data_IF_258041040916
#
_entry.id   IF_258041040916
#
_cell.length_a   1.000
_cell.length_b   1.000
_cell.length_c   1.000
_cell.angle_alpha   90.00
_cell.angle_beta   90.00
_cell.angle_gamma   90.00
#
_symmetry.space_group_name_H-M   'P 1'
#
loop_
_entity.id
_entity.type
_entity.pdbx_description
1 polymer ?
#
# COMPACT_ATOMS: atom_id res chain seq x y z
N UNK A 1 13.07 4.22 0.39
CA UNK A 1 12.59 3.39 -0.31
C UNK A 1 13.00 3.25 -1.71
N UNK A 2 13.10 1.85 -2.35
CA UNK A 2 12.97 1.55 -3.63
C UNK A 2 11.67 1.35 -4.43
N UNK A 3 11.45 1.91 -5.83
CA UNK A 3 10.07 1.02 -6.41
C UNK A 3 10.23 0.54 -7.21
N UNK A 4 9.05 -0.33 -7.42
CA UNK A 4 8.81 -1.37 -8.90
C UNK A 4 9.11 -0.77 -10.16
N UNK A 5 9.37 -1.84 -10.59
CA UNK A 5 9.83 -1.07 -12.39
C UNK A 5 8.42 -0.61 -12.69
N UNK A 6 9.34 0.74 -13.42
CA UNK A 6 8.29 1.83 -14.07
C UNK A 6 7.08 1.29 -15.10
N UNK A 7 7.24 0.22 -15.95
CA UNK A 7 6.73 -0.64 -16.92
C UNK A 7 5.09 -1.14 -16.01
N UNK A 8 4.98 -1.31 -15.23
CA UNK A 8 3.94 -1.78 -14.16
C UNK A 8 2.96 -1.01 -13.61
N UNK A 9 2.88 0.46 -13.87
CA UNK A 9 2.63 1.41 -13.44
C UNK A 9 2.50 1.60 -12.12
N UNK A 10 3.25 0.98 -11.32
CA UNK A 10 3.60 1.12 -9.89
C UNK A 10 4.71 1.70 -9.40
N UNK A 11 4.60 1.69 -8.10
CA UNK A 11 5.83 2.24 -7.00
C UNK A 11 4.73 3.84 -6.87
N UNK A 12 6.08 4.15 -6.00
CA UNK A 12 5.42 5.90 -5.66
C UNK A 12 4.44 6.40 -6.39
N UNK A 13 4.78 6.66 -7.27
CA UNK A 13 3.44 7.53 -8.14
C UNK A 13 2.22 7.00 -8.48
N UNK A 14 2.23 5.55 -8.90
CA UNK A 14 0.80 5.07 -8.53
C UNK A 14 0.31 5.23 -7.58
N UNK A 15 0.95 5.12 -6.35
CA UNK A 15 0.27 5.28 -4.93
C UNK A 15 -0.08 6.37 -4.92
N UNK A 16 0.01 7.52 -5.38
CA UNK A 16 -0.47 8.74 -5.41
C UNK A 16 -1.15 9.06 -5.75
N UNK A 17 -1.21 8.43 -7.54
CA UNK A 17 -2.15 8.93 -8.72
C UNK A 17 -3.29 7.84 -7.80
N UNK A 18 -3.81 7.01 -7.12
CA UNK A 18 -4.77 6.33 -6.90
C UNK A 18 -5.48 6.42 -5.21
N UNK A 19 -4.33 6.45 -4.66
CA UNK A 19 -4.98 6.34 -2.86
C UNK A 19 -4.53 7.99 -2.11
N UNK A 20 -3.80 8.92 -3.02
CA UNK A 20 -4.04 10.21 -2.59
C UNK A 20 -5.04 11.02 -3.84
N UNK A 21 -5.74 10.46 -4.95
CA UNK A 21 -6.48 11.27 -5.81
C UNK A 21 -7.71 11.05 -5.44
N UNK A 22 -8.97 11.61 -4.52
CA UNK A 22 -10.19 11.63 -4.01
C UNK A 22 -11.40 11.52 -5.57
N UNK A 23 -10.99 12.06 -6.86
CA UNK A 23 -11.45 10.95 -7.80
C UNK A 23 -11.31 10.18 -8.03
N UNK A 24 -10.44 9.31 -7.72
CA UNK A 24 -10.60 7.57 -7.85
C UNK A 24 -11.33 6.83 -7.12
N UNK A 25 -11.72 5.98 -7.57
CA UNK A 25 -12.67 5.12 -7.00
C UNK A 25 -12.15 3.71 -6.14
N UNK A 26 -11.22 4.44 -5.24
CA UNK A 26 -10.02 3.52 -4.31
C UNK A 26 -10.20 3.79 -2.56
N UNK A 27 -9.66 3.08 -2.21
CA UNK A 27 -9.16 3.63 -0.74
C UNK A 27 -8.58 4.26 -0.76
N UNK A 28 -8.54 5.31 0.46
CA UNK A 28 -7.74 6.88 0.01
C UNK A 28 -6.77 7.13 1.84
N UNK A 29 -5.51 7.19 1.28
CA UNK A 29 -4.80 7.42 2.48
C UNK A 29 -4.85 8.77 3.01
N UNK A 30 -5.06 9.31 4.35
CA UNK A 30 -5.73 10.51 5.17
C UNK A 30 -4.89 10.84 5.73
N UNK A 31 -3.20 10.05 6.29
CA UNK A 31 -2.03 10.88 6.58
C UNK A 31 -1.31 11.34 5.49
N UNK A 32 -0.05 12.27 5.34
CA UNK A 32 0.32 13.07 4.60
C UNK A 32 1.19 11.89 4.02
N UNK A 33 1.49 12.56 3.03
CA UNK A 33 2.56 11.90 1.84
C UNK A 33 3.83 11.21 2.34
N UNK A 34 4.33 12.67 3.00
CA UNK A 34 5.82 12.55 3.54
C UNK A 34 5.50 11.06 4.87
N UNK A 35 4.92 11.34 5.92
CA UNK A 35 4.24 10.55 6.54
C UNK A 35 4.22 9.15 6.20
N UNK A 36 3.40 8.60 5.03
CA UNK A 36 3.15 7.57 5.11
C UNK A 36 4.70 7.29 4.11
N UNK A 37 6.10 8.02 3.28
CA UNK A 37 6.65 7.24 3.20
C UNK A 37 7.99 7.05 4.14
N UNK A 38 7.97 7.45 5.32
CA UNK A 38 8.46 7.11 6.69
C UNK A 38 7.69 5.51 7.12
N UNK A 39 6.63 5.81 7.03
CA UNK A 39 6.18 4.69 7.73
C UNK A 39 6.37 3.21 6.56
N UNK A 40 6.17 3.46 5.29
CA UNK A 40 6.37 2.79 5.08
C UNK A 40 8.30 1.86 4.65
N UNK A 41 9.08 2.77 5.35
CA UNK A 41 10.38 2.29 5.54
C UNK A 41 10.49 1.88 7.18
N UNK A 42 9.89 1.88 7.84
CA UNK A 42 9.04 1.30 9.09
C UNK A 42 10.14 0.36 9.69
N UNK A 43 10.46 -0.06 10.62
CA UNK A 43 10.83 -1.19 11.29
C UNK A 43 9.22 -2.31 10.97
N UNK A 44 8.45 -1.54 11.87
CA UNK A 44 7.06 -2.05 11.75
C UNK A 44 6.56 -2.91 10.30
N UNK A 45 7.17 -1.89 9.53
CA UNK A 45 6.07 -2.63 8.04
C UNK A 45 7.23 -3.35 7.36
N UNK A 46 8.57 -2.90 7.62
CA UNK A 46 9.27 -4.13 6.79
C UNK A 46 9.72 -5.58 7.07
N UNK A 47 9.29 -5.69 8.48
CA UNK A 47 9.30 -6.74 9.99
C UNK A 47 8.08 -7.51 9.23
N UNK A 48 6.95 -6.86 8.97
CA UNK A 48 5.81 -7.19 8.58
C UNK A 48 5.83 -8.81 7.84
N UNK A 49 5.25 -9.78 8.41
CA UNK A 49 5.67 -11.14 7.44
C UNK A 49 4.41 -10.65 5.95
N UNK A 50 5.11 -11.44 5.09
CA UNK A 50 3.97 -11.70 4.21
C UNK A 50 3.10 -12.73 4.02
N UNK A 51 1.67 -11.97 4.36
CA UNK A 51 0.61 -13.36 4.51
C UNK A 51 -0.57 -13.77 3.45
N UNK A 52 0.84 -13.15 2.28
CA UNK A 52 -0.10 -14.04 0.50
C UNK A 52 0.94 -13.51 -0.61
N UNK A 53 0.53 -14.29 -1.48
CA UNK A 53 1.74 -13.59 -2.79
C UNK A 53 -0.23 -13.20 -4.02
N UNK A 54 0.39 -12.74 -4.96
CA UNK A 54 -0.64 -12.61 -6.14
C UNK A 54 0.02 -12.35 -6.94
N UNK A 55 -0.24 -13.23 -8.34
CA UNK A 55 0.29 -13.57 -9.21
C UNK A 55 -0.66 -12.12 -10.24
N UNK A 56 0.56 -11.65 -10.99
CA UNK A 56 -0.12 -10.30 -11.74
C UNK A 56 0.67 -10.65 -13.18
N UNK A 57 0.21 -9.81 -14.26
CA UNK A 57 1.20 -10.22 -15.23
C UNK A 57 2.58 -9.80 -15.61
N UNK A 58 2.72 -9.10 -14.12
CA UNK A 58 3.99 -8.50 -14.02
C UNK A 58 5.20 -9.53 -13.56
N UNK A 59 4.78 -10.73 -12.44
CA UNK A 59 5.10 -11.43 -11.64
C UNK A 59 4.55 -11.15 -10.52
N UNK A 60 5.01 -12.10 -9.25
CA UNK A 60 4.08 -12.11 -8.08
C UNK A 60 4.23 -10.75 -7.01
N UNK A 61 3.49 -10.80 -6.78
CA UNK A 61 3.37 -9.55 -5.82
C UNK A 61 3.06 -9.94 -4.30
N UNK A 62 4.07 -9.78 -3.62
CA UNK A 62 4.03 -10.18 -1.72
C UNK A 62 3.51 -9.03 -1.31
N UNK A 63 1.62 -9.57 -0.38
CA UNK A 63 1.47 -8.91 0.02
C UNK A 63 1.61 -8.91 1.81
N UNK A 64 1.53 -8.06 2.33
CA UNK A 64 2.28 -7.77 3.70
C UNK A 64 0.38 -6.57 4.58
N UNK A 65 -0.45 -7.47 5.59
CA UNK A 65 -1.39 -6.04 6.52
C UNK A 65 -0.53 -5.91 7.52
N UNK A 66 -0.48 -4.55 7.23
CA UNK A 66 0.25 -4.24 8.75
C UNK A 66 -0.88 -3.39 9.57
N UNK A 67 -1.07 -3.88 10.65
CA UNK A 67 -2.13 -3.14 11.42
C UNK A 67 -0.90 -1.70 12.21
N UNK A 68 -1.67 -0.74 12.27
CA UNK A 68 -1.12 0.33 13.00
C UNK A 68 -1.77 0.74 14.00
N UNK A 69 -1.27 1.61 14.76
CA UNK A 69 -1.59 2.12 16.07
C UNK A 69 -2.75 3.37 16.01
N UNK A 70 -2.92 3.57 14.73
CA UNK A 70 -3.95 5.07 14.43
C UNK A 70 -4.21 4.77 12.93
N UNK A 71 -5.69 5.58 12.58
CA UNK A 71 -5.84 5.29 11.86
C UNK A 71 -5.20 5.59 10.43
N UNK A 72 -4.86 5.47 8.93
CA UNK A 72 -4.09 5.75 8.47
C UNK A 72 -4.84 5.83 6.70
N UNK A 73 -6.03 5.97 6.93
CA UNK A 73 -6.81 6.39 5.60
C UNK A 73 -8.32 5.80 6.06
N UNK A 74 -9.27 5.77 4.86
CA UNK A 74 -10.70 5.42 4.57
C UNK A 74 -10.64 4.02 3.80
N UNK A 75 -10.76 3.02 4.14
CA UNK A 75 -11.62 1.58 3.32
C UNK A 75 -12.41 1.74 2.51
N UNK A 76 -11.90 1.44 1.06
CA UNK A 76 -13.24 1.27 -0.20
C UNK A 76 -13.77 0.38 0.34
N UNK A 77 -13.21 -1.40 0.32
CA UNK A 77 -14.06 -2.06 0.82
C UNK A 77 -14.52 -2.43 2.37
N UNK A 78 -14.71 -1.77 2.82
CA UNK A 78 -15.48 -1.23 4.07
C UNK A 78 -16.62 -0.34 4.41
N UNK A 79 -16.77 0.17 3.04
CA UNK A 79 -17.44 1.66 3.19
C UNK A 79 -17.16 2.97 3.26
N UNK A 80 -16.09 2.90 2.54
CA UNK A 80 -14.93 4.26 2.94
C UNK A 80 -14.94 4.81 4.60
N UNK A 81 -15.08 3.27 5.79
CA UNK A 81 -14.66 3.80 6.56
C UNK A 81 -12.77 3.87 7.00
N UNK A 82 -12.91 4.75 8.28
CA UNK A 82 -11.63 4.84 9.09
C UNK A 82 -10.90 3.51 9.17
N UNK A 83 -9.38 3.40 8.64
CA UNK A 83 -8.78 2.11 9.11
C UNK A 83 -7.47 2.48 9.57
N UNK A 84 -6.85 1.51 10.56
CA UNK A 84 -5.84 1.43 11.06
C UNK A 84 -5.09 0.30 10.77
N UNK A 85 -5.56 -0.51 9.42
CA UNK A 85 -4.93 -1.60 8.57
C UNK A 85 -4.08 -1.16 7.65
N UNK A 86 -3.34 -0.75 6.59
CA UNK A 86 -2.42 -0.86 5.06
C UNK A 86 -1.92 -2.02 4.90
N UNK A 87 -2.65 -2.47 3.49
CA UNK A 87 -1.83 -3.50 2.52
C UNK A 87 -0.64 -2.68 2.16
N UNK A 88 0.71 -3.23 1.98
CA UNK A 88 1.32 -3.33 0.93
C UNK A 88 1.96 -4.04 0.44
N UNK A 89 2.34 -4.01 -0.78
CA UNK A 89 2.72 -4.92 -1.54
C UNK A 89 4.09 -4.64 -2.25
N UNK A 90 4.45 -5.54 -2.20
CA UNK A 90 6.12 -5.73 -3.23
C UNK A 90 6.50 -6.31 -3.94
N UNK A 91 7.21 -6.46 -4.85
CA UNK A 91 7.80 -7.08 -5.89
C UNK A 91 9.24 -8.24 -5.32
N UNK A 92 9.54 -8.82 -5.63
CA UNK A 92 10.59 -9.99 -5.53
C UNK A 92 11.74 -9.72 -4.70
N UNK A 93 12.04 -8.41 -5.10
CA UNK A 93 12.98 -7.50 -4.43
C UNK A 93 12.72 -6.66 -3.41
N UNK A 94 11.82 -6.49 -3.01
CA UNK A 94 11.06 -5.75 -1.86
C UNK A 94 11.00 -4.15 -2.59
N UNK A 95 11.01 -4.01 -2.93
CA UNK A 95 10.72 -2.87 -4.30
C UNK A 95 8.96 -2.69 -4.19
N UNK A 96 8.65 -1.35 -3.16
CA UNK A 96 6.79 -1.00 -3.39
C UNK A 96 6.51 -0.84 -4.55
N UNK A 97 5.55 -1.66 -4.88
CA UNK A 97 4.63 -1.91 -5.91
C UNK A 97 3.64 -0.93 -5.60
N UNK A 98 2.53 -1.01 -4.90
CA UNK A 98 1.87 -0.09 -4.16
C UNK A 98 1.44 0.00 -2.85
N UNK A 99 0.92 0.57 -2.01
CA UNK A 99 0.19 0.14 -0.75
C UNK A 99 -1.42 1.24 -0.76
N UNK A 100 -2.23 0.61 0.15
CA UNK A 100 -3.49 1.10 0.32
C UNK A 100 -3.99 1.15 1.76
N UNK A 101 -4.62 1.62 2.31
CA UNK A 101 -5.98 1.89 3.56
C UNK A 101 -6.21 0.52 3.18
N UNK A 102 -6.69 0.14 4.07
CA UNK A 102 -7.54 -1.08 4.14
C UNK A 102 -6.70 -2.98 4.16
N UNK A 103 -7.62 -3.64 3.94
CA UNK A 103 -7.28 -5.01 3.59
C UNK A 103 -7.79 -5.22 1.91
N UNK A 104 -6.78 -5.64 0.84
CA UNK A 104 -7.40 -5.66 -0.56
C UNK A 104 -8.21 -7.08 -0.75
N UNK A 105 -9.10 -7.19 -0.98
CA UNK A 105 -9.69 -8.74 -1.22
C UNK A 105 -9.91 -9.33 -2.56
#
# INVERSE_FOLDING_TARGET
MRNGSVSEGAGWNHLVDRHYNPRKNASQFTIPQEELRVLLQSRQVVETPVTRTLASADGIRYVREVKLARDVGMDKFSGMQPTSVMTVLTDGFGNLVTATPGVIR
#
